data_IF_847365355532
#
_entry.id   IF_847365355532
#
_cell.length_a   1.000
_cell.length_b   1.000
_cell.length_c   1.000
_cell.angle_alpha   90.00
_cell.angle_beta   90.00
_cell.angle_gamma   90.00
#
_symmetry.space_group_name_H-M   'P 1'
#
loop_
_entity.id
_entity.type
_entity.pdbx_description
1 polymer ?
#
# COMPACT_ATOMS: atom_id res chain seq x y z
N UNK A 1 -27.15 -6.99 1.51
CA UNK A 1 -26.57 -6.16 0.43
C UNK A 1 -25.48 -6.19 -0.27
N UNK A 2 -24.42 -6.31 0.61
CA UNK A 2 -22.77 -6.19 -0.41
C UNK A 2 -22.46 -7.12 -1.52
N UNK A 3 -22.80 -8.39 -1.99
CA UNK A 3 -23.24 -8.99 -3.38
C UNK A 3 -23.72 -8.49 -4.20
N UNK A 4 -24.92 -7.69 -4.35
CA UNK A 4 -25.64 -7.07 -5.50
C UNK A 4 -24.23 -5.81 -6.13
N UNK A 5 -23.95 -5.02 -5.00
CA UNK A 5 -22.89 -3.64 -5.67
C UNK A 5 -21.62 -4.49 -6.12
N UNK A 6 -20.74 -6.00 -5.55
CA UNK A 6 -19.95 -6.15 -6.45
C UNK A 6 -19.84 -6.75 -7.53
N UNK A 7 -21.07 -7.51 -7.81
CA UNK A 7 -21.25 -8.17 -8.77
C UNK A 7 -21.17 -6.62 -10.31
N UNK A 8 -21.99 -6.04 -9.62
CA UNK A 8 -22.55 -4.84 -10.92
C UNK A 8 -21.05 -3.92 -10.79
N UNK A 9 -20.30 -3.71 -10.42
CA UNK A 9 -18.96 -3.40 -9.96
C UNK A 9 -17.77 -4.14 -11.10
N UNK A 10 -17.92 -5.63 -10.73
CA UNK A 10 -16.99 -6.70 -11.55
C UNK A 10 -17.33 -6.40 -13.25
N UNK A 11 -18.82 -6.41 -13.62
CA UNK A 11 -18.94 -6.15 -15.21
C UNK A 11 -18.17 -5.29 -15.87
N UNK A 12 -18.41 -4.07 -14.99
CA UNK A 12 -17.74 -2.79 -15.46
C UNK A 12 -16.01 -2.80 -15.68
N UNK A 13 -15.59 -3.88 -14.67
CA UNK A 13 -14.21 -3.84 -13.73
C UNK A 13 -13.55 -4.56 -15.04
N UNK A 14 -14.38 -5.71 -15.79
CA UNK A 14 -13.87 -6.36 -16.67
C UNK A 14 -13.58 -5.66 -18.28
N UNK A 15 -14.22 -4.41 -18.24
CA UNK A 15 -14.24 -3.95 -19.47
C UNK A 15 -13.31 -2.93 -19.21
N UNK A 16 -12.93 -1.69 -17.97
CA UNK A 16 -11.93 -0.95 -17.84
C UNK A 16 -10.88 -1.58 -17.12
N UNK A 17 -10.86 -2.59 -16.64
CA UNK A 17 -9.39 -3.10 -15.47
C UNK A 17 -9.53 -1.91 -14.53
N UNK A 18 -10.41 -1.23 -14.14
CA UNK A 18 -10.76 -0.37 -12.85
C UNK A 18 -12.07 -1.37 -12.19
N UNK A 19 -12.05 -1.56 -10.72
CA UNK A 19 -12.69 -1.93 -9.77
C UNK A 19 -12.24 -1.23 -8.42
N UNK A 20 -13.66 -0.28 -8.16
CA UNK A 20 -13.66 0.44 -6.78
C UNK A 20 -15.07 0.52 -5.89
N UNK A 21 -14.93 -0.07 -5.08
CA UNK A 21 -15.65 0.12 -4.26
C UNK A 21 -15.39 0.62 -2.49
N UNK A 22 -15.98 1.78 -2.45
CA UNK A 22 -15.22 2.19 -1.51
C UNK A 22 -16.56 2.07 -0.03
N UNK A 23 -16.02 2.55 1.35
CA UNK A 23 -17.60 2.46 1.98
C UNK A 23 -18.70 1.56 2.29
N UNK A 24 -18.47 0.47 2.01
CA UNK A 24 -19.36 -0.55 1.68
C UNK A 24 -18.96 -1.55 3.06
N UNK A 25 -18.36 -1.33 4.07
CA UNK A 25 -17.93 -1.97 4.82
C UNK A 25 -17.93 -3.52 4.53
N UNK A 26 -16.73 -3.84 3.47
CA UNK A 26 -16.69 -5.16 3.21
C UNK A 26 -15.10 -5.82 4.06
N UNK A 27 -15.84 -6.47 4.40
CA UNK A 27 -14.88 -7.04 5.72
C UNK A 27 -13.74 -8.26 5.36
N UNK A 28 -13.50 -8.37 4.01
CA UNK A 28 -12.63 -8.95 3.44
C UNK A 28 -12.27 -8.32 1.81
N UNK A 29 -10.74 -8.80 1.43
CA UNK A 29 -10.45 -8.63 0.14
C UNK A 29 -11.61 -9.64 -0.77
N UNK A 30 -12.91 -8.91 -1.76
CA UNK A 30 -13.74 -9.94 -2.68
C UNK A 30 -12.78 -10.91 -3.44
N UNK A 31 -12.90 -11.94 -3.24
CA UNK A 31 -12.87 -13.40 -3.80
C UNK A 31 -13.08 -13.29 -5.00
N UNK A 32 -13.99 -12.74 -5.78
CA UNK A 32 -14.16 -12.73 -7.29
C UNK A 32 -13.64 -11.79 -8.05
N UNK A 33 -12.93 -11.27 -7.50
CA UNK A 33 -11.79 -10.11 -8.29
C UNK A 33 -10.84 -10.84 -8.79
N UNK A 34 -10.27 -12.37 -8.18
CA UNK A 34 -9.53 -13.27 -8.70
C UNK A 34 -9.53 -13.92 -10.36
N UNK A 35 -11.15 -13.17 -10.76
CA UNK A 35 -11.34 -13.46 -12.00
C UNK A 35 -10.90 -12.81 -13.00
N UNK A 36 -10.69 -11.42 -12.62
CA UNK A 36 -9.88 -10.81 -13.34
C UNK A 36 -8.35 -9.73 -12.92
N UNK A 37 -7.73 -10.93 -12.71
CA UNK A 37 -6.30 -11.14 -12.16
C UNK A 37 -5.43 -10.74 -13.81
N UNK A 38 -6.21 -11.11 -14.71
CA UNK A 38 -5.29 -11.04 -15.87
C UNK A 38 -6.10 -9.66 -16.58
N UNK A 39 -6.55 -8.66 -16.08
CA UNK A 39 -7.26 -7.28 -16.58
C UNK A 39 -7.08 -6.39 -15.45
N UNK A 40 -7.12 -6.45 -14.19
CA UNK A 40 -7.10 -5.29 -13.43
C UNK A 40 -6.25 -4.58 -13.33
N UNK A 41 -5.97 -3.35 -13.09
CA UNK A 41 -5.11 -2.38 -13.36
C UNK A 41 -4.94 -1.17 -12.02
N UNK A 42 -6.31 -0.91 -11.78
CA UNK A 42 -6.76 -0.03 -10.61
C UNK A 42 -7.45 -0.97 -9.65
N UNK A 43 -7.30 -0.85 -8.75
CA UNK A 43 -8.38 -1.41 -7.45
C UNK A 43 -8.27 -0.23 -6.09
N UNK A 44 -9.83 0.15 -6.28
CA UNK A 44 -9.79 1.18 -4.62
C UNK A 44 -10.96 0.63 -3.65
N UNK A 45 -10.61 0.31 -2.47
CA UNK A 45 -11.09 -0.71 -2.08
C UNK A 45 -11.40 0.22 -0.75
N UNK A 46 -11.06 1.68 -0.47
CA UNK A 46 -10.81 2.51 0.74
C UNK A 46 -12.16 2.25 1.21
N UNK A 47 -11.83 2.68 2.84
CA UNK A 47 -12.87 2.89 3.76
C UNK A 47 -13.34 1.79 4.01
N UNK A 48 -13.05 0.43 4.17
CA UNK A 48 -14.28 -0.70 4.30
C UNK A 48 -13.24 -0.97 5.27
N UNK A 49 -13.82 -2.52 5.88
CA UNK A 49 -13.10 -3.20 6.75
C UNK A 49 -12.07 -4.31 6.74
N UNK A 50 -11.67 -4.31 5.88
CA UNK A 50 -10.41 -5.35 5.48
C UNK A 50 -9.51 -5.46 6.24
N UNK A 51 -9.52 -6.42 6.84
CA UNK A 51 -8.11 -6.86 8.21
C UNK A 51 -6.63 -7.75 7.48
N UNK A 52 -7.22 -8.37 6.52
CA UNK A 52 -6.36 -9.06 5.90
C UNK A 52 -6.25 -8.69 3.84
N UNK A 53 -5.52 -8.88 3.55
CA UNK A 53 -4.93 -8.81 2.10
C UNK A 53 -4.48 -10.73 1.68
N UNK A 54 -5.67 -11.35 0.81
CA UNK A 54 -5.18 -12.64 0.94
C UNK A 54 -3.80 -12.96 -0.10
N UNK A 55 -3.28 -13.90 -0.40
CA UNK A 55 -1.79 -14.17 -1.09
C UNK A 55 -2.49 -13.92 -2.32
N UNK A 56 -3.40 -14.23 -2.84
CA UNK A 56 -3.89 -13.79 -4.36
C UNK A 56 -3.78 -12.42 -4.67
N UNK A 57 -3.23 -12.02 -3.77
CA UNK A 57 -3.11 -10.26 -4.10
C UNK A 57 -2.08 -10.43 -5.65
N UNK A 58 -1.05 -11.04 -5.07
CA UNK A 58 0.17 -11.30 -5.92
C UNK A 58 -0.75 -12.12 -7.52
N UNK A 59 -1.58 -12.17 -7.63
CA UNK A 59 -1.81 -12.87 -8.77
C UNK A 59 -2.38 -11.60 -10.32
N UNK A 60 -2.54 -10.45 -9.17
CA UNK A 60 -2.55 -9.44 -10.19
C UNK A 60 -1.75 -8.74 -10.96
N UNK A 61 -1.15 -9.44 -11.85
CA UNK A 61 0.35 -8.55 -12.09
C UNK A 61 0.01 -7.46 -13.07
N UNK A 62 -0.92 -7.73 -13.61
CA UNK A 62 -1.34 -6.07 -14.41
C UNK A 62 -1.39 -4.67 -13.46
N UNK A 63 -1.55 -4.99 -12.06
CA UNK A 63 -2.10 -4.06 -11.26
C UNK A 63 -0.70 -2.56 -11.46
N UNK A 64 -1.17 -1.01 -11.00
CA UNK A 64 -0.50 -0.37 -11.22
C UNK A 64 -1.10 0.56 -10.18
N UNK A 65 -2.14 0.75 -10.06
CA UNK A 65 -2.68 1.24 -8.33
C UNK A 65 -3.77 0.44 -7.33
N UNK A 66 -2.91 0.39 -6.44
CA UNK A 66 -4.06 0.17 -5.06
C UNK A 66 -3.68 0.99 -4.19
N UNK A 67 -5.44 1.33 -3.73
CA UNK A 67 -6.27 2.20 -2.84
C UNK A 67 -6.33 1.04 -1.84
N UNK A 68 -5.88 1.54 -0.48
CA UNK A 68 -6.77 0.51 1.21
C UNK A 68 -6.99 1.26 1.67
N UNK A 69 -6.98 2.37 2.01
CA UNK A 69 -6.92 3.60 2.51
C UNK A 69 -8.05 3.33 3.80
N UNK A 70 -8.09 3.81 4.77
CA UNK A 70 -9.14 4.03 6.21
C UNK A 70 -9.82 2.36 6.27
N UNK A 71 -8.98 1.12 6.22
CA UNK A 71 -9.11 -0.24 6.43
C UNK A 71 -8.50 -0.27 7.87
N UNK A 72 -8.40 -1.68 8.38
CA UNK A 72 -8.06 -2.46 9.26
C UNK A 72 -7.07 -3.35 9.30
N UNK A 73 -6.20 -3.38 8.17
CA UNK A 73 -4.57 -4.58 7.84
C UNK A 73 -4.07 -3.68 8.66
N UNK A 74 -3.37 -5.62 9.15
CA UNK A 74 -2.60 -5.42 10.50
C UNK A 74 -1.09 -5.61 9.93
N UNK A 75 -1.42 -6.38 8.64
CA UNK A 75 -0.04 -6.75 7.76
C UNK A 75 -0.22 -6.86 6.41
N UNK A 76 0.57 -7.06 5.40
CA UNK A 76 0.68 -7.24 4.02
C UNK A 76 1.20 -8.74 4.15
N UNK A 77 0.48 -9.36 2.78
CA UNK A 77 1.32 -10.63 2.37
C UNK A 77 2.91 -10.35 1.66
N UNK A 78 3.43 -11.51 1.96
CA UNK A 78 4.96 -11.04 1.16
C UNK A 78 4.83 -11.04 -0.23
N UNK A 79 3.42 -12.19 -1.14
CA UNK A 79 2.92 -11.84 -2.23
C UNK A 79 3.02 -10.58 -2.65
N UNK A 80 2.82 -9.32 -1.97
CA UNK A 80 2.88 -8.12 -2.82
C UNK A 80 3.84 -7.69 -3.07
N UNK A 81 5.16 -8.67 -3.62
CA UNK A 81 6.27 -7.78 -3.99
C UNK A 81 6.06 -8.78 -5.47
N UNK A 82 4.93 -9.46 -5.77
CA UNK A 82 4.70 -10.11 -7.29
C UNK A 82 4.08 -8.55 -7.85
N UNK A 83 3.82 -7.90 -7.40
CA UNK A 83 3.27 -7.00 -8.18
C UNK A 83 4.10 -5.91 -9.10
N UNK A 84 5.07 -6.23 -10.04
CA UNK A 84 6.09 -5.60 -10.53
C UNK A 84 5.63 -4.33 -11.07
N UNK A 85 4.50 -3.74 -11.42
CA UNK A 85 3.72 -2.61 -12.29
C UNK A 85 3.25 -2.08 -11.23
N UNK A 86 3.49 -1.79 -10.45
CA UNK A 86 3.04 -1.01 -9.11
C UNK A 86 3.64 0.19 -9.03
N UNK A 87 2.57 1.11 -9.23
CA UNK A 87 3.03 2.35 -9.45
C UNK A 87 3.01 3.44 -8.40
N UNK A 88 1.52 2.76 -7.54
CA UNK A 88 1.08 3.63 -6.58
C UNK A 88 0.52 2.60 -5.49
N UNK A 89 0.69 2.67 -4.28
CA UNK A 89 0.40 2.07 -3.02
C UNK A 89 -0.29 2.83 -1.90
N UNK A 90 -1.50 2.96 -1.62
CA UNK A 90 -1.71 3.84 -0.25
C UNK A 90 -2.49 2.92 0.46
N UNK A 91 -2.14 2.73 1.70
CA UNK A 91 -2.25 1.88 2.44
C UNK A 91 -2.65 3.31 4.36
N UNK A 92 -3.30 4.51 4.20
CA UNK A 92 -3.13 5.71 5.16
C UNK A 92 -4.52 4.48 5.92
N UNK A 93 -4.56 5.24 7.41
CA UNK A 93 -5.21 4.94 8.37
C UNK A 93 -5.08 3.58 8.21
N UNK A 94 -4.35 2.58 8.47
CA UNK A 94 -4.82 1.39 9.19
C UNK A 94 -3.84 0.99 10.23
N UNK A 95 -3.78 -0.37 10.40
CA UNK A 95 -3.46 -0.98 11.64
C UNK A 95 -1.77 -1.65 11.33
N UNK A 96 -1.17 -1.22 9.90
CA UNK A 96 0.33 -1.58 9.92
C UNK A 96 1.26 -1.34 11.02
N UNK A 97 2.30 -2.75 11.60
CA UNK A 97 3.18 -2.31 12.70
C UNK A 97 4.65 -2.17 11.63
N UNK A 98 4.50 -3.21 10.54
CA UNK A 98 5.60 -3.54 9.44
C UNK A 98 5.05 -3.81 8.03
N UNK A 99 5.82 -3.85 7.07
CA UNK A 99 5.93 -4.14 5.92
C UNK A 99 6.70 -5.47 5.11
N UNK A 100 6.39 -6.49 4.81
CA UNK A 100 6.92 -7.53 4.47
C UNK A 100 8.55 -7.13 3.52
N UNK A 101 9.06 -7.71 3.78
CA UNK A 101 10.68 -7.39 2.89
C UNK A 101 10.24 -7.07 1.69
N UNK A 102 9.61 -7.97 0.56
CA UNK A 102 9.26 -8.35 -0.19
C UNK A 102 8.56 -6.65 -0.97
N UNK A 103 8.16 -5.97 -0.36
CA UNK A 103 7.55 -4.40 -0.80
C UNK A 103 8.74 -4.17 -1.31
N UNK A 104 10.48 -3.91 -1.40
CA UNK A 104 11.53 -3.88 -1.87
C UNK A 104 11.43 -4.26 -3.33
N UNK A 105 11.01 -5.17 -3.73
CA UNK A 105 10.75 -5.75 -4.54
C UNK A 105 9.59 -4.72 -5.99
N UNK A 106 9.02 -3.99 -5.57
CA UNK A 106 8.03 -3.07 -6.43
C UNK A 106 9.18 -2.16 -6.97
N UNK A 107 9.78 -2.83 -8.05
CA UNK A 107 11.10 -1.99 -8.61
C UNK A 107 10.16 -0.63 -9.08
N UNK A 108 8.79 -0.66 -9.61
CA UNK A 108 8.00 0.60 -10.51
C UNK A 108 6.91 1.69 -9.21
N UNK A 109 7.26 1.17 -8.29
CA UNK A 109 6.39 2.06 -7.60
C UNK A 109 7.34 3.25 -7.10
N UNK A 110 6.31 4.67 -6.91
CA UNK A 110 6.49 5.79 -7.38
C UNK A 110 5.68 6.46 -5.99
N UNK A 111 4.78 6.06 -5.65
CA UNK A 111 3.96 6.41 -4.73
C UNK A 111 3.35 5.62 -3.57
N UNK A 112 4.45 6.15 -2.66
CA UNK A 112 4.02 5.08 -0.97
C UNK A 112 3.84 5.96 -0.15
N UNK A 113 1.82 5.49 0.52
CA UNK A 113 1.82 6.33 1.34
C UNK A 113 0.98 5.34 2.54
N UNK A 114 1.64 5.91 3.77
CA UNK A 114 1.42 5.19 4.75
C UNK A 114 1.34 5.53 6.12
N UNK A 115 0.74 6.56 5.66
CA UNK A 115 -0.10 7.62 6.82
C UNK A 115 -0.84 7.41 7.88
N UNK A 116 -0.78 7.71 9.42
CA UNK A 116 -1.60 7.54 9.95
C UNK A 116 -1.97 5.85 10.64
N UNK A 117 -0.48 4.71 10.22
CA UNK A 117 -0.50 3.40 10.81
C UNK A 117 0.29 3.51 12.30
N UNK A 118 0.99 2.43 12.40
CA UNK A 118 1.23 2.07 14.17
C UNK A 118 2.76 1.67 13.92
N UNK A 119 3.73 2.09 12.86
CA UNK A 119 5.11 2.04 12.91
C UNK A 119 5.97 2.79 13.70
N UNK A 120 6.46 1.94 14.43
CA UNK A 120 7.61 2.64 15.35
C UNK A 120 9.14 2.87 15.31
N UNK A 121 9.55 1.76 13.59
CA UNK A 121 10.70 1.80 12.74
C UNK A 121 10.32 2.00 11.74
N UNK A 122 11.50 2.68 10.77
CA UNK A 122 11.72 2.98 9.88
C UNK A 122 10.94 1.64 9.05
N UNK A 123 10.24 1.53 8.15
CA UNK A 123 10.13 0.07 7.38
C UNK A 123 11.26 -0.58 6.65
N UNK A 124 11.78 -1.55 7.09
CA UNK A 124 12.84 -2.19 6.33
C UNK A 124 12.58 -2.55 4.77
N UNK A 125 13.47 -3.20 3.60
CA UNK A 125 13.06 -2.99 2.40
C UNK A 125 13.19 -1.79 1.32
N UNK A 126 12.95 -0.71 2.18
CA UNK A 126 12.29 0.30 1.25
C UNK A 126 13.20 0.98 0.68
N UNK A 127 14.92 0.72 1.19
CA UNK A 127 15.80 1.38 0.94
C UNK A 127 15.86 0.60 -0.56
N UNK A 128 15.78 -0.44 -1.32
CA UNK A 128 15.78 -0.95 -2.59
C UNK A 128 14.58 -0.26 -3.79
N UNK A 129 13.76 0.30 -3.35
CA UNK A 129 12.79 1.10 -3.93
C UNK A 129 13.67 2.95 -4.80
N UNK A 130 13.94 2.64 -5.78
CA UNK A 130 15.25 3.63 -6.11
C UNK A 130 14.49 4.66 -6.97
N UNK A 131 13.22 4.23 -7.53
CA UNK A 131 12.04 5.08 -7.96
C UNK A 131 10.77 5.74 -7.44
N UNK A 132 11.12 5.44 -6.07
CA UNK A 132 10.20 6.04 -5.42
C UNK A 132 10.32 7.45 -5.13
N UNK A 133 8.78 7.82 -5.69
CA UNK A 133 9.01 9.82 -6.11
C UNK A 133 8.40 10.16 -4.40
N UNK A 134 7.36 9.88 -3.98
CA UNK A 134 6.46 10.13 -2.50
C UNK A 134 6.43 8.98 -1.96
N UNK A 135 7.39 9.26 -0.62
CA UNK A 135 7.18 8.16 0.93
C UNK A 135 6.61 9.41 1.83
N UNK A 136 5.17 8.63 1.94
CA UNK A 136 4.23 9.05 3.32
C UNK A 136 3.96 8.70 4.35
N UNK A 137 5.02 8.81 5.61
CA UNK A 137 5.16 7.74 6.55
C UNK A 137 4.66 9.25 8.03
N UNK A 138 4.09 10.25 7.86
CA UNK A 138 3.30 10.62 8.64
C UNK A 138 2.29 10.06 9.52
N UNK A 139 2.06 11.02 10.69
CA UNK A 139 1.37 10.03 11.48
C UNK A 139 1.34 8.43 12.01
N UNK A 140 2.88 8.33 12.97
CA UNK A 140 3.26 7.25 12.97
C UNK A 140 3.78 7.27 14.01
N UNK A 141 4.84 6.34 14.66
CA UNK A 141 5.33 6.11 15.98
C UNK A 141 6.80 6.03 16.15
N UNK A 142 7.28 6.68 14.46
CA UNK A 142 8.62 6.32 14.56
C UNK A 142 9.49 7.22 14.84
N UNK A 143 10.78 6.68 15.83
CA UNK A 143 11.63 6.98 16.38
C UNK A 143 13.54 7.64 15.89
N UNK A 144 13.33 6.47 15.11
CA UNK A 144 14.86 6.61 14.57
C UNK A 144 14.13 6.39 13.09
N UNK A 145 14.91 7.52 12.06
CA UNK A 145 15.59 7.03 10.93
C UNK A 145 16.78 6.48 10.44
N UNK A 146 16.87 5.55 9.70
CA UNK A 146 17.93 5.05 9.84
C UNK A 146 18.51 5.27 8.57
N UNK A 147 19.96 5.01 8.13
CA UNK A 147 21.04 5.36 7.18
C UNK A 147 20.36 5.28 5.96
N UNK A 148 20.05 4.03 5.88
CA UNK A 148 19.84 3.38 4.61
C UNK A 148 18.42 4.13 4.09
N UNK A 149 17.72 5.15 4.55
CA UNK A 149 17.14 6.27 4.24
C UNK A 149 17.91 7.18 3.20
N UNK A 150 19.44 7.55 3.26
CA UNK A 150 20.29 8.01 2.67
C UNK A 150 20.19 7.28 0.86
N UNK A 151 19.73 5.80 1.26
CA UNK A 151 19.75 4.85 -0.22
C UNK A 151 18.17 5.45 -1.00
N UNK A 152 16.91 5.69 -0.48
CA UNK A 152 16.09 6.18 -0.59
C UNK A 152 16.56 7.45 -1.80
N UNK A 153 16.36 7.50 -2.90
CA UNK A 153 16.26 9.06 -3.60
C UNK A 153 15.09 9.22 -4.16
N UNK A 154 14.47 9.19 -2.95
CA UNK A 154 12.84 9.69 -3.02
C UNK A 154 12.76 11.22 -3.05
N UNK A 155 12.06 12.10 -3.69
CA UNK A 155 11.73 13.64 -4.04
C UNK A 155 11.18 13.87 -2.56
N UNK A 156 9.87 13.40 -2.00
CA UNK A 156 9.13 13.73 -0.93
C UNK A 156 9.54 12.56 0.01
N UNK A 157 9.96 12.80 0.98
CA UNK A 157 9.55 12.04 2.48
C UNK A 157 8.85 12.91 3.39
N UNK A 158 7.46 12.52 3.93
CA UNK A 158 7.17 13.02 4.72
C UNK A 158 7.10 12.20 6.00
N UNK A 159 7.82 12.71 7.01
CA UNK A 159 7.79 12.34 8.63
C UNK A 159 7.08 13.11 9.77
N UNK A 160 6.43 13.67 9.17
CA UNK A 160 5.67 14.59 10.02
C UNK A 160 4.88 13.71 11.37
N UNK A 161 4.06 14.29 12.05
CA UNK A 161 3.65 14.06 13.55
C UNK A 161 4.48 12.31 14.16
N UNK A 162 5.33 12.02 13.84
CA UNK A 162 6.25 11.25 14.23
C UNK A 162 7.27 11.55 15.55
N UNK A 163 7.49 10.71 16.55
CA UNK A 163 8.14 10.86 17.36
C UNK A 163 9.42 10.73 17.18
N UNK A 164 10.51 11.31 15.69
CA UNK A 164 11.49 10.98 15.82
C UNK A 164 12.24 12.45 16.42
N UNK A 165 13.38 12.01 17.37
CA UNK A 165 14.67 12.65 17.49
C UNK A 165 15.33 13.83 16.46
N UNK A 166 15.22 14.77 17.09
CA UNK A 166 15.62 15.92 16.17
C UNK A 166 17.60 15.80 15.78
N UNK A 167 17.99 14.99 16.51
CA UNK A 167 19.30 14.72 15.78
C UNK A 167 19.59 14.18 14.44
N UNK A 168 18.77 12.90 13.98
CA UNK A 168 18.70 12.19 12.88
C UNK A 168 18.12 13.12 11.13
N UNK A 169 17.48 13.93 11.30
CA UNK A 169 16.92 14.76 9.92
C UNK A 169 18.15 15.51 9.37
N UNK A 170 19.92 15.54 9.77
CA UNK A 170 20.38 16.06 8.91
C UNK A 170 20.96 15.26 7.96
N UNK A 171 20.27 13.55 7.71
CA UNK A 171 20.76 13.15 6.34
C UNK A 171 19.53 13.41 5.63
N UNK A 172 18.60 14.23 5.64
CA UNK A 172 17.36 14.52 4.39
C UNK A 172 17.80 15.71 3.68
N UNK A 173 18.34 15.99 3.05
CA UNK A 173 19.09 17.25 2.37
C UNK A 173 18.88 16.92 0.86
#
# INVERSE_FOLDING_TARGET
MGNNAIKAHLENSQKTGIFQLTGKGLPEFPEELQRLTGNLRTVDLSSNKIEVLPAAIGNFLQMKSLTLNCNKLTSLPDEIGKLKKLETLMLNGNHLTQLPITVGQLKALRTLSLSGNKFREFPAGLGSLRHLDVLDLSRNHIQAVPAEVAALQAIDINLNQNQVIRCLLVHLK
#
